data_IF_541613708688
#
_entry.id   IF_541613708688
#
_cell.length_a   1.000
_cell.length_b   1.000
_cell.length_c   1.000
_cell.angle_alpha   90.00
_cell.angle_beta   90.00
_cell.angle_gamma   90.00
#
_symmetry.space_group_name_H-M   'P 1'
#
loop_
_entity.id
_entity.type
_entity.pdbx_description
1 polymer ?
#
# COMPACT_ATOMS: atom_id res chain seq x y z
N UNK A 1 5.64 -14.19 -6.40
CA UNK A 1 4.59 -14.55 -5.89
C UNK A 1 4.12 -13.29 -5.17
N UNK A 2 2.96 -13.11 -5.97
CA UNK A 2 1.76 -11.97 -5.34
C UNK A 2 0.70 -12.69 -4.27
N UNK A 3 1.82 -12.22 -3.37
CA UNK A 3 0.85 -12.71 -1.66
C UNK A 3 -0.72 -12.80 -1.74
N UNK A 4 -1.29 -13.83 -1.10
CA UNK A 4 -2.66 -13.99 -0.59
C UNK A 4 -3.44 -12.78 0.12
N UNK A 5 -2.93 -11.63 0.05
CA UNK A 5 -3.52 -10.25 0.39
C UNK A 5 -5.16 -10.12 0.24
N UNK A 6 -5.72 -9.98 0.84
CA UNK A 6 -6.93 -10.27 0.36
C UNK A 6 -7.44 -8.44 -0.07
N UNK A 7 -8.43 -8.82 -1.22
CA UNK A 7 -8.64 -7.29 -1.64
C UNK A 7 -8.92 -5.74 -0.54
N UNK A 8 -9.60 -6.12 0.12
CA UNK A 8 -10.04 -5.23 1.66
C UNK A 8 -9.36 -6.05 2.93
N UNK A 9 -9.14 -5.15 3.68
CA UNK A 9 -9.04 -5.98 5.51
C UNK A 9 -10.57 -6.17 5.88
N UNK A 10 -10.42 -6.97 6.60
CA UNK A 10 -12.03 -6.77 7.73
C UNK A 10 -11.71 -6.13 9.09
N UNK A 11 -13.31 -5.70 9.46
CA UNK A 11 -13.00 -4.85 10.53
C UNK A 11 -12.28 -5.90 11.80
N UNK A 12 -11.88 -5.27 12.92
CA UNK A 12 -10.85 -6.26 14.12
C UNK A 12 -9.69 -6.95 13.71
N UNK A 13 -9.29 -6.61 12.59
CA UNK A 13 -7.98 -6.93 12.13
C UNK A 13 -7.00 -5.54 12.80
N UNK A 14 -5.70 -6.37 12.93
CA UNK A 14 -4.71 -5.21 13.91
C UNK A 14 -3.63 -5.31 12.38
N UNK A 15 -3.21 -3.97 12.78
CA UNK A 15 -2.54 -3.13 11.54
C UNK A 15 -1.59 -2.08 11.53
N UNK A 16 -0.65 -2.12 11.23
CA UNK A 16 0.72 -0.71 11.40
C UNK A 16 0.06 0.08 10.22
N UNK A 17 -0.80 1.78 11.15
CA UNK A 17 -1.08 2.37 10.28
C UNK A 17 -0.42 3.64 10.13
N UNK A 18 -0.15 4.16 8.81
CA UNK A 18 1.20 4.85 8.87
C UNK A 18 0.51 5.93 8.96
N UNK A 19 0.70 7.14 10.23
CA UNK A 19 0.59 8.60 10.05
C UNK A 19 1.42 9.27 10.57
N UNK A 20 1.15 10.21 10.32
CA UNK A 20 2.43 11.95 9.93
C UNK A 20 3.38 11.02 9.68
N UNK A 21 3.98 10.03 9.15
CA UNK A 21 5.10 9.45 8.69
C UNK A 21 5.92 8.97 9.58
N UNK A 22 4.82 8.17 10.38
CA UNK A 22 5.74 7.31 11.67
C UNK A 22 4.08 6.33 11.23
N UNK A 23 4.74 4.87 11.69
CA UNK A 23 3.38 3.38 11.64
C UNK A 23 3.13 3.31 13.15
N UNK A 24 1.98 3.51 13.68
CA UNK A 24 1.67 3.28 14.73
C UNK A 24 0.56 1.95 14.67
N UNK A 25 0.53 0.97 15.81
CA UNK A 25 -0.27 -0.12 16.14
C UNK A 25 -1.66 0.63 16.19
N UNK A 26 -2.82 -0.08 15.56
CA UNK A 26 -4.07 0.57 15.10
C UNK A 26 -4.87 -0.92 15.29
N UNK A 27 -6.24 -0.89 15.65
CA UNK A 27 -7.02 -2.02 14.79
C UNK A 27 -8.50 -1.21 13.87
N UNK A 28 -8.89 -1.90 13.16
CA UNK A 28 -9.73 -1.60 12.05
C UNK A 28 -10.78 -1.38 12.70
N UNK A 29 -11.62 -0.58 12.83
CA UNK A 29 -12.95 -0.16 13.32
C UNK A 29 -14.22 -0.19 12.51
N UNK A 30 -13.94 -0.05 11.63
CA UNK A 30 -15.39 0.21 10.08
C UNK A 30 -14.48 -0.19 9.30
N UNK A 31 -14.82 -0.39 8.06
CA UNK A 31 -14.32 -0.51 6.45
C UNK A 31 -15.47 0.31 5.92
N UNK A 32 -15.51 0.93 4.64
CA UNK A 32 -16.42 1.33 3.70
C UNK A 32 -15.82 0.86 2.36
N UNK A 33 -15.85 0.23 2.35
CA UNK A 33 -15.39 -0.80 0.96
C UNK A 33 -15.92 0.01 -0.31
N UNK A 34 -14.94 -0.06 -1.05
CA UNK A 34 -14.64 0.93 -2.61
C UNK A 34 -13.96 0.36 -3.51
N UNK A 35 -14.42 -0.80 -4.17
CA UNK A 35 -13.13 -1.25 -5.04
C UNK A 35 -13.42 -1.52 -6.48
N UNK A 36 -12.73 -0.36 -7.50
CA UNK A 36 -12.94 -0.27 -8.85
C UNK A 36 -12.39 -1.40 -9.54
N UNK A 37 -12.98 -1.32 -10.53
CA UNK A 37 -12.36 -2.70 -11.17
C UNK A 37 -12.23 -2.04 -12.83
N UNK A 38 -11.34 -1.92 -13.65
CA UNK A 38 -11.45 -1.77 -15.12
C UNK A 38 -11.32 -2.90 -15.48
N UNK A 39 -12.39 -2.92 -16.40
CA UNK A 39 -13.08 -4.49 -17.07
C UNK A 39 -13.29 -3.79 -18.75
N UNK A 40 -12.46 -4.89 -19.30
CA UNK A 40 -12.96 -4.77 -20.91
C UNK A 40 -13.41 -5.67 -21.28
N UNK A 41 -15.00 -4.80 -21.81
CA UNK A 41 -15.67 -5.38 -22.50
C UNK A 41 -15.65 -6.62 -23.69
N UNK A 42 -16.35 -7.47 -23.94
CA UNK A 42 -16.52 -8.59 -24.50
C UNK A 42 -17.50 -8.08 -25.51
N UNK A 43 -17.18 -8.53 -26.87
CA UNK A 43 -17.63 -7.96 -28.10
C UNK A 43 -17.47 -6.68 -28.88
N UNK A 44 -16.16 -6.23 -28.60
CA UNK A 44 -15.56 -4.54 -28.78
C UNK A 44 -16.19 -3.16 -27.89
N UNK A 45 -16.58 -3.58 -26.96
CA UNK A 45 -17.37 -2.40 -25.91
C UNK A 45 -16.55 -1.92 -25.33
N UNK A 46 -15.07 -1.76 -25.89
CA UNK A 46 -13.97 -0.56 -25.43
C UNK A 46 -13.54 -1.30 -23.71
N UNK A 47 -13.05 -0.38 -23.02
CA UNK A 47 -12.63 -0.31 -21.58
C UNK A 47 -13.31 0.66 -20.52
N UNK A 48 -14.03 0.48 -19.58
CA UNK A 48 -14.76 0.92 -18.72
C UNK A 48 -14.43 0.72 -17.56
N UNK A 49 -14.78 1.66 -16.16
CA UNK A 49 -14.48 1.43 -14.84
C UNK A 49 -15.97 1.50 -14.02
N UNK A 50 -15.75 0.12 -13.48
CA UNK A 50 -16.94 0.18 -12.71
C UNK A 50 -16.70 -0.26 -10.99
N UNK A 51 -17.68 0.50 -10.57
CA UNK A 51 -17.26 -0.36 -8.89
C UNK A 51 -18.28 -2.65 -8.69
N UNK A 52 -17.11 -2.60 -8.02
CA UNK A 52 -17.24 -4.24 -7.64
C UNK A 52 -18.84 -4.99 -7.43
N UNK A 53 -19.84 -3.70 -7.01
CA UNK A 53 -21.55 -3.95 -6.50
C UNK A 53 -21.85 -4.70 -8.05
N UNK A 54 -21.27 -4.18 -9.26
CA UNK A 54 -21.76 -4.58 -10.06
C UNK A 54 -21.43 -5.06 -11.11
N UNK A 55 -20.06 -6.29 -10.42
CA UNK A 55 -19.54 -7.26 -11.32
C UNK A 55 -19.88 -8.76 -10.73
N UNK A 56 -20.28 -9.74 -11.31
CA UNK A 56 -20.35 -10.94 -10.75
C UNK A 56 -19.54 -11.74 -11.42
N UNK A 57 -19.29 -12.29 -10.36
CA UNK A 57 -17.77 -13.13 -10.95
C UNK A 57 -16.60 -13.28 -10.17
N UNK A 58 -15.33 -13.59 -10.42
CA UNK A 58 -14.44 -14.02 -9.29
C UNK A 58 -13.74 -12.53 -9.86
N UNK A 59 -13.28 -11.81 -8.88
CA UNK A 59 -12.77 -10.40 -8.07
C UNK A 59 -11.26 -10.25 -8.71
N UNK A 60 -10.54 -11.46 -9.40
CA UNK A 60 -9.31 -11.43 -9.69
C UNK A 60 -9.11 -10.81 -11.36
N UNK A 61 -8.07 -10.06 -11.72
CA UNK A 61 -7.24 -9.91 -12.62
C UNK A 61 -7.17 -10.72 -13.77
N UNK A 62 -7.51 -10.56 -15.02
CA UNK A 62 -7.45 -11.44 -15.86
C UNK A 62 -9.19 -12.52 -15.73
N UNK A 63 -9.75 -12.72 -15.05
CA UNK A 63 -11.07 -13.24 -14.70
C UNK A 63 -12.29 -12.62 -15.59
N UNK A 64 -12.69 -13.35 -16.18
CA UNK A 64 -13.80 -13.43 -17.09
C UNK A 64 -15.02 -12.99 -15.69
N UNK A 65 -16.07 -11.73 -16.38
CA UNK A 65 -16.86 -11.58 -15.42
C UNK A 65 -17.71 -11.03 -15.98
N UNK A 66 -19.13 -10.94 -15.15
CA UNK A 66 -20.37 -10.18 -15.58
C UNK A 66 -20.48 -9.21 -15.52
N UNK A 67 -20.48 -7.70 -15.82
CA UNK A 67 -21.22 -6.38 -15.51
C UNK A 67 -22.43 -6.28 -15.70
N UNK A 68 -22.90 -5.82 -14.57
CA UNK A 68 -24.63 -5.56 -14.83
C UNK A 68 -24.78 -4.13 -14.30
N UNK A 69 -24.57 -3.13 -15.23
CA UNK A 69 -24.42 -1.80 -14.45
C UNK A 69 -26.01 -1.13 -14.15
N UNK A 70 -26.94 -1.65 -15.14
CA UNK A 70 -28.48 -1.21 -14.52
C UNK A 70 -28.86 -2.53 -14.67
N UNK A 71 -30.05 -2.55 -13.16
CA UNK A 71 -30.60 -4.03 -12.86
C UNK A 71 -31.53 -4.47 -13.95
N UNK A 72 -31.48 -3.32 -14.88
CA UNK A 72 -32.81 -3.67 -15.91
C UNK A 72 -32.44 -3.87 -17.32
N UNK A 73 -30.65 -3.70 -17.36
CA UNK A 73 -30.39 -4.15 -18.49
C UNK A 73 -29.73 -5.54 -18.73
N UNK A 74 -29.26 -6.15 -20.24
CA UNK A 74 -28.60 -7.38 -19.70
C UNK A 74 -27.24 -7.09 -19.69
N UNK A 75 -26.42 -8.34 -18.75
CA UNK A 75 -25.37 -8.69 -18.05
C UNK A 75 -23.88 -8.74 -19.30
N UNK A 76 -23.57 -7.22 -19.03
CA UNK A 76 -21.82 -8.25 -20.40
C UNK A 76 -21.44 -8.55 -20.33
N UNK A 77 -20.59 -9.12 -20.96
CA UNK A 77 -19.36 -10.25 -20.23
C UNK A 77 -18.34 -9.62 -20.37
N UNK A 78 -17.41 -9.42 -19.46
CA UNK A 78 -15.95 -8.73 -19.35
C UNK A 78 -14.60 -8.99 -18.91
N UNK A 79 -13.75 -8.97 -19.24
CA UNK A 79 -12.34 -9.32 -18.58
C UNK A 79 -11.68 -7.91 -17.42
N UNK A 80 -11.83 -8.63 -16.06
CA UNK A 80 -10.78 -7.49 -15.28
C UNK A 80 -9.87 -7.04 -15.92
N UNK A 81 -9.50 -6.27 -15.91
CA UNK A 81 -7.50 -5.73 -16.28
C UNK A 81 -6.65 -4.86 -15.21
N UNK A 82 -7.67 -4.33 -14.40
CA UNK A 82 -7.02 -3.58 -13.04
C UNK A 82 -8.19 -3.58 -12.15
N UNK A 83 -7.54 -3.87 -10.63
CA UNK A 83 -8.53 -3.72 -9.64
C UNK A 83 -7.92 -2.52 -8.87
N UNK A 84 -8.77 -1.36 -7.75
CA UNK A 84 -8.07 -0.81 -7.77
C UNK A 84 -8.92 -0.48 -5.82
N UNK A 85 -8.20 -0.94 -4.99
CA UNK A 85 -9.04 -0.64 -3.67
C UNK A 85 -8.65 0.86 -3.75
N UNK A 86 -10.43 1.33 -3.56
CA UNK A 86 -10.57 3.18 -2.76
C UNK A 86 -11.15 3.03 -1.37
N UNK A 87 -11.11 1.65 -0.70
CA UNK A 87 -11.78 1.49 0.42
C UNK A 87 -11.34 2.67 1.78
N UNK A 88 -12.03 3.04 2.14
CA UNK A 88 -11.82 3.87 3.47
C UNK A 88 -11.97 2.91 4.50
N UNK A 89 -10.59 3.09 5.63
CA UNK A 89 -10.45 2.20 6.85
C UNK A 89 -10.60 3.21 7.90
N UNK A 90 -11.49 3.17 8.87
CA UNK A 90 -11.13 3.73 9.96
C UNK A 90 -10.65 3.37 11.17
N UNK A 91 -9.58 3.05 11.22
CA UNK A 91 -8.72 2.42 12.91
C UNK A 91 -8.80 3.29 13.96
N UNK A 92 -8.63 2.36 14.79
CA UNK A 92 -8.49 3.22 16.62
C UNK A 92 -7.22 2.43 16.82
N UNK A 93 -5.90 3.87 17.32
CA UNK A 93 -4.40 3.48 17.54
C UNK A 93 -4.89 3.66 19.24
N UNK A 94 -3.69 2.88 20.01
CA UNK A 94 -3.35 2.63 20.94
C UNK A 94 -4.19 3.52 22.45
N UNK A 95 -3.50 4.78 21.71
CA UNK A 95 -3.74 5.96 22.75
C UNK A 95 -5.42 6.58 22.34
N UNK A 96 -6.42 5.84 22.01
CA UNK A 96 -7.78 6.11 21.36
C UNK A 96 -7.97 6.78 20.49
N UNK A 97 -7.15 7.44 19.63
CA UNK A 97 -7.16 8.36 18.79
C UNK A 97 -7.69 7.32 17.03
N UNK A 98 -8.52 7.84 16.59
CA UNK A 98 -9.76 7.56 15.61
C UNK A 98 -9.27 8.16 14.18
N UNK A 99 -8.80 7.22 13.06
CA UNK A 99 -8.30 8.02 12.18
C UNK A 99 -9.21 7.41 10.82
N UNK A 100 -9.63 8.05 9.71
CA UNK A 100 -10.06 7.55 8.52
C UNK A 100 -8.28 7.16 7.63
N UNK A 101 -8.69 6.09 7.13
CA UNK A 101 -6.80 5.84 6.10
C UNK A 101 -7.17 5.41 5.05
N UNK A 102 -6.74 4.84 3.99
CA UNK A 102 -6.48 4.52 3.16
C UNK A 102 -5.57 3.13 3.12
N UNK A 103 -6.28 1.80 2.25
CA UNK A 103 -5.02 0.54 2.47
C UNK A 103 -3.85 1.04 2.15
N UNK A 104 -3.30 1.86 1.65
CA UNK A 104 -1.93 1.80 1.37
C UNK A 104 -1.24 2.70 2.58
N UNK A 105 -1.87 2.96 3.31
CA UNK A 105 -1.66 3.69 4.66
C UNK A 105 -1.59 2.65 5.91
N UNK A 106 -1.95 1.25 5.36
CA UNK A 106 -2.22 0.19 6.48
C UNK A 106 -1.06 -0.46 5.99
N UNK A 107 -0.25 -1.83 6.63
CA UNK A 107 0.38 -2.93 6.63
C UNK A 107 -0.24 -3.71 7.38
N UNK A 108 0.01 -4.97 6.95
CA UNK A 108 -0.47 -6.45 8.45
C UNK A 108 0.26 -6.53 9.02
N UNK A 109 0.11 -6.75 10.45
CA UNK A 109 1.21 -6.87 11.43
C UNK A 109 1.81 -7.93 10.97
N UNK A 110 1.35 -8.73 10.70
CA UNK A 110 2.38 -10.70 9.96
C UNK A 110 2.87 -10.44 9.33
N UNK A 111 2.97 -9.15 8.11
CA UNK A 111 3.73 -9.13 6.87
C UNK A 111 5.42 -9.32 6.70
N UNK A 112 5.84 -9.65 6.02
CA UNK A 112 7.46 -9.43 6.06
C UNK A 112 7.73 -7.70 5.72
N UNK A 113 6.37 -6.89 5.57
CA UNK A 113 6.15 -5.67 5.18
C UNK A 113 6.66 -4.77 5.82
N UNK A 114 7.14 -4.97 7.00
CA UNK A 114 7.02 -4.36 8.49
C UNK A 114 9.32 -4.42 7.82
N UNK A 115 9.53 -3.46 7.61
CA UNK A 115 10.96 -2.77 7.34
C UNK A 115 11.36 -2.46 8.62
N UNK A 116 12.06 -3.28 9.20
CA UNK A 116 12.40 -3.42 10.49
C UNK A 116 13.22 -2.12 10.67
N UNK A 117 14.18 -1.63 9.47
CA UNK A 117 14.76 -0.82 9.63
C UNK A 117 13.84 1.07 9.57
N UNK A 118 12.66 0.74 9.59
CA UNK A 118 11.83 1.88 10.23
C UNK A 118 11.25 2.00 11.57
N UNK A 119 11.70 0.68 12.34
CA UNK A 119 11.55 0.84 14.11
C UNK A 119 12.68 2.06 14.50
N UNK A 120 11.58 2.54 15.34
CA UNK A 120 12.70 3.26 16.31
C UNK A 120 13.21 2.50 17.49
N UNK A 121 13.12 1.15 17.63
CA UNK A 121 13.93 0.42 18.88
C UNK A 121 15.05 0.09 18.22
N UNK A 122 15.64 0.53 17.18
CA UNK A 122 17.24 0.37 16.95
C UNK A 122 17.72 1.53 17.18
N UNK A 123 17.63 2.66 17.80
CA UNK A 123 18.35 3.83 17.91
C UNK A 123 18.80 3.63 19.03
N UNK A 124 20.10 3.66 19.10
CA UNK A 124 20.49 3.92 20.85
C UNK A 124 20.33 5.21 21.49
N UNK A 125 19.31 5.01 22.00
CA UNK A 125 18.76 5.98 22.95
C UNK A 125 18.96 5.84 24.38
N UNK A 126 20.04 5.37 24.87
CA UNK A 126 20.41 5.16 26.21
C UNK A 126 21.94 5.03 26.24
N UNK A 127 22.67 6.10 25.69
CA UNK A 127 24.10 5.84 25.99
C UNK A 127 24.87 7.33 26.10
N UNK A 128 24.47 8.35 27.14
CA UNK A 128 25.83 9.30 27.17
C UNK A 128 27.03 9.24 26.74
N UNK A 129 27.29 7.83 27.12
CA UNK A 129 29.09 7.97 26.98
C UNK A 129 29.64 7.69 25.26
N UNK A 130 28.87 7.73 24.55
CA UNK A 130 29.52 7.85 22.83
C UNK A 130 29.80 9.50 22.30
N UNK A 131 29.52 10.68 23.08
CA UNK A 131 30.33 11.43 23.18
C UNK A 131 31.84 11.60 23.15
N UNK A 132 32.42 10.90 22.20
CA UNK A 132 34.06 11.07 22.47
C UNK A 132 34.47 10.88 21.26
N UNK A 133 33.97 11.99 20.50
CA UNK A 133 34.69 12.68 19.40
C UNK A 133 34.94 14.08 19.65
N UNK A 134 36.29 13.80 20.09
CA UNK A 134 36.64 15.81 19.81
C UNK A 134 36.73 16.07 18.57
N UNK A 135 36.03 17.70 18.25
CA UNK A 135 36.17 17.98 17.31
C UNK A 135 37.71 18.68 16.84
N UNK A 136 38.18 18.23 16.01
CA UNK A 136 39.29 17.80 15.34
C UNK A 136 39.18 18.71 14.07
N UNK A 137 39.44 19.98 13.53
CA UNK A 137 39.86 20.71 12.38
C UNK A 137 40.92 20.52 11.87
N UNK A 138 41.10 19.95 10.73
CA UNK A 138 42.24 19.55 10.29
C UNK A 138 42.39 18.93 8.98
N UNK A 139 42.15 19.75 7.60
CA UNK A 139 42.75 19.38 6.37
C UNK A 139 43.05 18.17 5.74
N UNK A 140 42.70 18.20 4.49
CA UNK A 140 42.92 17.54 3.34
C UNK A 140 42.91 16.11 2.77
N UNK A 141 42.01 15.67 1.56
CA UNK A 141 42.17 14.96 1.09
C UNK A 141 41.86 15.32 -0.85
N UNK A 142 42.47 15.20 -1.82
CA UNK A 142 42.48 16.27 -2.59
C UNK A 142 41.87 14.44 -3.32
N UNK A 143 40.78 14.60 -4.21
CA UNK A 143 40.87 13.84 -4.95
C UNK A 143 41.65 13.42 -6.22
N UNK A 144 41.35 11.82 -6.44
CA UNK A 144 42.03 11.65 -7.28
C UNK A 144 41.00 11.19 -8.43
N UNK A 145 41.21 11.68 -10.01
CA UNK A 145 40.53 11.36 -10.90
C UNK A 145 41.19 10.90 -11.92
N UNK A 146 40.87 9.17 -12.31
CA UNK A 146 42.15 8.98 -13.38
C UNK A 146 40.97 8.46 -14.38
N UNK A 147 40.29 9.05 -15.14
CA UNK A 147 40.36 8.55 -16.93
C UNK A 147 39.79 7.43 -17.53
N UNK A 148 38.58 8.02 -18.30
CA UNK A 148 38.06 7.12 -19.12
C UNK A 148 38.55 7.70 -20.66
N UNK A 149 38.88 7.02 -21.65
CA UNK A 149 39.58 7.08 -22.69
C UNK A 149 38.49 7.82 -24.30
N UNK A 150 38.71 8.56 -25.02
CA UNK A 150 38.15 8.90 -26.54
C UNK A 150 37.79 7.95 -26.99
N UNK A 151 36.86 7.94 -28.17
CA UNK A 151 36.51 7.43 -29.79
C UNK A 151 36.55 8.89 -30.33
N UNK A 152 37.32 8.64 -31.53
CA UNK A 152 37.44 8.80 -32.81
C UNK A 152 38.46 8.87 -33.35
#
# INVERSE_FOLDING_TARGET
MQGDDPPFLPVGTDVSAKYKGAFCEAKIKKVVRNIKCKVTLKAGGGTITVNDDVIKGNLRVGSIVEVKQDPKKDAMEAVITKIQDCSQYTVVFDDGDITTLRRSALCLKSGRHFNESETLDQLPLTHPEHFSTPVIAGRRGRRGRAQYVEYL
#
